data_IF_989536390165
#
_entry.id   IF_989536390165
#
_cell.length_a   1.000
_cell.length_b   1.000
_cell.length_c   1.000
_cell.angle_alpha   90.00
_cell.angle_beta   90.00
_cell.angle_gamma   90.00
#
_symmetry.space_group_name_H-M   'P 1'
#
loop_
_entity.id
_entity.type
_entity.pdbx_description
1 polymer ?
#
# COMPACT_ATOMS: atom_id res chain seq x y z
N UNK A 1 6.11 -2.19 16.31
CA UNK A 1 5.83 -1.15 17.45
C UNK A 1 4.37 -0.89 17.25
N UNK A 2 3.60 -0.46 18.16
CA UNK A 2 2.00 -0.04 18.13
C UNK A 2 2.54 1.58 17.12
N UNK A 3 1.45 1.59 15.90
CA UNK A 3 1.03 2.76 15.12
C UNK A 3 1.09 3.88 16.12
N UNK A 4 1.50 5.20 15.18
CA UNK A 4 1.27 6.63 15.69
C UNK A 4 0.12 6.91 16.55
N UNK A 5 -0.79 6.18 15.85
CA UNK A 5 -2.57 6.48 16.44
C UNK A 5 -2.63 5.82 17.95
N UNK A 6 -2.20 5.01 18.11
CA UNK A 6 -2.04 4.35 19.14
C UNK A 6 -1.09 5.01 20.39
N UNK A 7 -0.21 5.15 20.25
CA UNK A 7 0.33 6.21 21.09
C UNK A 7 -0.35 7.56 21.48
N UNK A 8 -0.80 8.42 20.62
CA UNK A 8 -1.59 9.63 20.55
C UNK A 8 -2.20 9.32 21.46
N UNK A 9 -3.27 8.01 21.13
CA UNK A 9 -4.16 8.02 22.31
C UNK A 9 -4.21 7.53 23.17
N UNK A 10 -3.22 6.58 24.12
CA UNK A 10 -2.64 6.44 25.05
C UNK A 10 -1.96 7.91 26.15
N UNK A 11 -1.58 8.76 25.21
CA UNK A 11 -0.80 9.78 25.41
C UNK A 11 -1.86 10.79 25.72
N UNK A 12 -3.21 10.85 25.05
CA UNK A 12 -4.40 11.62 25.55
C UNK A 12 -5.13 11.36 26.21
N UNK A 13 -5.30 9.74 26.61
CA UNK A 13 -5.80 9.37 28.40
C UNK A 13 -4.87 9.51 29.54
N UNK A 14 -3.67 9.69 29.17
CA UNK A 14 -2.63 9.86 29.98
C UNK A 14 -2.93 11.54 30.26
N UNK A 15 -2.89 12.55 29.77
CA UNK A 15 -3.02 13.47 30.10
C UNK A 15 -4.22 13.92 30.27
N UNK A 16 -5.50 13.50 29.88
CA UNK A 16 -6.92 13.48 30.87
C UNK A 16 -7.20 12.97 31.93
N UNK A 17 -6.78 11.84 32.26
CA UNK A 17 -6.51 11.75 33.89
C UNK A 17 -5.33 12.75 34.70
N UNK A 18 -4.51 13.25 34.13
CA UNK A 18 -3.34 13.93 34.87
C UNK A 18 -4.22 15.33 35.12
N UNK A 19 -4.78 15.80 34.11
CA UNK A 19 -6.08 17.04 33.98
C UNK A 19 -6.99 16.93 35.20
N UNK A 20 -7.78 15.54 35.24
CA UNK A 20 -8.68 15.26 36.75
C UNK A 20 -8.23 15.00 37.71
N UNK A 21 -6.86 14.40 37.84
CA UNK A 21 -5.84 15.03 39.21
C UNK A 21 -5.51 16.02 39.79
N UNK A 22 -5.53 16.93 38.67
CA UNK A 22 -4.89 18.29 38.84
C UNK A 22 -6.27 19.28 39.16
N UNK A 23 -7.63 19.14 38.95
CA UNK A 23 -8.58 19.71 39.09
C UNK A 23 -8.96 19.51 40.21
N UNK A 24 -8.05 18.16 41.63
CA UNK A 24 -8.81 18.14 42.27
C UNK A 24 -10.14 16.71 42.28
N UNK A 25 -9.94 16.37 41.62
CA UNK A 25 -10.73 14.97 40.90
C UNK A 25 -12.36 15.23 40.78
N UNK A 26 -12.51 16.49 40.18
CA UNK A 26 -14.18 16.77 40.23
C UNK A 26 -14.48 16.86 38.45
N UNK A 27 -15.68 16.09 38.64
CA UNK A 27 -15.92 16.11 37.16
C UNK A 27 -15.31 14.34 37.03
N UNK A 28 -15.66 13.80 35.91
CA UNK A 28 -15.74 12.36 35.27
C UNK A 28 -14.49 12.27 34.21
N UNK A 29 -13.63 11.32 34.48
CA UNK A 29 -12.30 11.71 33.25
C UNK A 29 -12.92 10.83 32.18
N UNK A 30 -13.67 9.70 32.53
CA UNK A 30 -14.12 8.96 31.30
C UNK A 30 -14.85 9.54 30.40
N UNK A 31 -15.70 11.12 30.46
CA UNK A 31 -16.04 11.76 29.42
C UNK A 31 -14.70 12.31 28.87
N UNK A 32 -13.50 12.95 29.77
CA UNK A 32 -13.02 13.30 28.74
C UNK A 32 -11.38 12.53 27.56
N UNK A 33 -11.86 11.61 28.99
CA UNK A 33 -10.83 10.40 27.81
C UNK A 33 -12.00 10.17 26.67
N UNK A 34 -13.00 9.68 26.31
CA UNK A 34 -14.12 9.12 25.13
C UNK A 34 -14.08 10.13 23.96
N UNK A 35 -14.18 11.89 24.48
CA UNK A 35 -14.12 13.12 23.95
C UNK A 35 -12.73 12.92 22.92
N UNK A 36 -11.38 12.53 23.81
CA UNK A 36 -9.84 12.26 23.32
C UNK A 36 -10.10 11.32 22.19
N UNK A 37 -10.21 10.49 22.71
CA UNK A 37 -10.10 9.52 21.77
C UNK A 37 -10.70 9.18 20.60
N UNK A 38 -12.00 9.74 20.31
CA UNK A 38 -12.89 10.16 19.14
C UNK A 38 -12.24 11.27 18.38
N UNK A 39 -11.56 12.18 18.83
CA UNK A 39 -11.42 13.40 18.20
C UNK A 39 -9.90 12.65 17.37
N UNK A 40 -9.03 11.90 17.85
CA UNK A 40 -7.73 11.21 17.56
C UNK A 40 -8.17 10.85 16.18
N UNK A 41 -7.97 11.70 14.97
CA UNK A 41 -7.94 11.55 13.54
C UNK A 41 -6.78 11.59 12.81
N UNK A 42 -6.71 10.88 11.45
CA UNK A 42 -5.70 10.34 10.93
C UNK A 42 -5.34 12.52 10.51
N UNK A 43 -6.64 12.65 10.00
CA UNK A 43 -6.23 14.19 9.42
C UNK A 43 -6.77 15.28 10.25
N UNK A 44 -6.00 16.53 10.29
CA UNK A 44 -6.11 17.24 11.00
C UNK A 44 -7.49 18.26 10.97
N UNK A 45 -8.28 18.03 9.61
CA UNK A 45 -9.21 18.53 9.54
C UNK A 45 -10.16 17.94 9.90
N UNK A 46 -10.32 16.35 9.82
CA UNK A 46 -11.31 15.64 10.15
C UNK A 46 -11.15 16.01 11.95
N UNK A 47 -10.45 15.88 12.45
CA UNK A 47 -9.76 16.31 13.55
C UNK A 47 -10.94 16.91 14.25
N UNK A 48 -10.84 18.59 14.05
CA UNK A 48 -11.58 19.74 13.90
C UNK A 48 -12.92 19.70 13.84
N UNK A 49 -13.19 19.21 12.65
CA UNK A 49 -14.21 19.04 12.50
C UNK A 49 -15.19 17.78 13.54
N UNK A 50 -14.73 16.99 14.09
CA UNK A 50 -15.18 15.92 15.29
C UNK A 50 -15.23 16.37 16.69
N UNK A 51 -14.25 16.90 16.42
CA UNK A 51 -14.09 17.79 17.61
C UNK A 51 -15.51 19.02 18.05
N UNK A 52 -15.84 20.13 16.89
CA UNK A 52 -16.46 21.09 17.04
C UNK A 52 -17.85 20.43 17.20
N UNK A 53 -18.15 19.13 16.58
CA UNK A 53 -19.47 18.44 16.47
C UNK A 53 -20.02 17.85 17.55
N UNK A 54 -18.86 17.32 18.19
CA UNK A 54 -18.99 16.74 19.70
C UNK A 54 -19.01 17.81 21.13
N UNK A 55 -18.42 19.16 20.54
CA UNK A 55 -18.53 20.26 21.45
C UNK A 55 -19.64 21.07 21.58
N UNK A 56 -20.47 21.07 20.30
CA UNK A 56 -21.55 21.64 19.98
C UNK A 56 -22.65 20.75 20.29
N UNK A 57 -22.89 19.11 20.17
CA UNK A 57 -23.81 18.22 20.68
C UNK A 57 -23.85 18.47 22.31
N UNK A 58 -22.73 18.28 23.03
CA UNK A 58 -22.59 18.53 24.46
C UNK A 58 -23.26 20.10 24.29
N UNK A 59 -23.23 20.89 24.26
CA UNK A 59 -23.51 22.08 24.57
C UNK A 59 -24.79 21.80 24.02
N UNK A 60 -25.80 21.45 23.18
CA UNK A 60 -27.25 21.15 23.40
C UNK A 60 -27.77 19.91 24.08
N UNK A 61 -26.98 19.06 24.13
CA UNK A 61 -27.60 17.97 25.08
C UNK A 61 -27.47 18.82 26.67
N UNK A 62 -26.68 19.72 26.58
CA UNK A 62 -26.35 19.94 28.14
C UNK A 62 -27.93 21.25 28.32
N UNK A 63 -27.69 21.96 27.50
CA UNK A 63 -28.86 23.03 27.24
C UNK A 63 -30.32 22.18 27.88
N UNK A 64 -30.73 21.08 26.63
CA UNK A 64 -31.69 20.46 26.91
C UNK A 64 -31.93 19.86 28.32
N UNK A 65 -31.22 19.35 28.82
CA UNK A 65 -30.42 17.84 30.29
C UNK A 65 -31.01 19.25 30.97
N UNK A 66 -30.44 20.71 31.28
CA UNK A 66 -30.75 21.72 32.46
C UNK A 66 -32.24 22.21 32.43
N UNK A 67 -32.80 21.83 30.85
CA UNK A 67 -34.55 22.58 31.18
C UNK A 67 -35.30 21.35 31.99
N UNK A 68 -35.01 19.78 31.43
CA UNK A 68 -35.24 18.75 31.76
C UNK A 68 -35.18 18.57 33.50
N UNK A 69 -34.09 19.28 33.72
CA UNK A 69 -33.75 19.19 35.34
C UNK A 69 -34.48 20.28 36.22
N UNK A 70 -34.68 21.58 35.45
CA UNK A 70 -35.64 22.43 36.24
C UNK A 70 -37.16 22.13 35.90
N UNK A 71 -37.23 21.41 34.89
CA UNK A 71 -39.03 20.75 34.65
C UNK A 71 -39.16 20.16 35.82
N UNK A 72 -38.22 19.24 36.18
CA UNK A 72 -38.86 18.34 37.15
C UNK A 72 -38.59 18.85 38.48
N UNK A 73 -37.57 19.46 39.00
CA UNK A 73 -37.48 20.06 40.06
C UNK A 73 -38.64 21.07 40.34
N UNK A 74 -39.16 22.02 39.61
CA UNK A 74 -40.36 22.32 39.59
C UNK A 74 -41.45 21.50 39.97
N UNK A 75 -41.69 20.39 38.81
CA UNK A 75 -43.12 19.57 39.19
C UNK A 75 -42.88 19.54 40.71
N UNK A 76 -41.91 18.48 40.87
CA UNK A 76 -41.73 17.77 42.58
C UNK A 76 -41.56 18.86 43.69
N UNK A 77 -41.63 19.84 43.59
CA UNK A 77 -41.19 20.62 44.46
C UNK A 77 -40.22 20.95 44.92
N UNK A 78 -38.71 20.40 44.11
CA UNK A 78 -37.51 20.57 44.97
C UNK A 78 -37.36 19.64 45.48
N UNK A 79 -37.85 18.07 46.00
CA UNK A 79 -37.48 16.92 46.05
C UNK A 79 -36.66 16.28 44.95
N UNK A 80 -35.43 15.76 45.52
CA UNK A 80 -35.06 14.80 44.24
C UNK A 80 -35.55 13.62 43.91
N UNK A 81 -36.93 13.51 44.79
CA UNK A 81 -37.47 11.94 44.23
C UNK A 81 -38.18 11.75 42.82
N UNK A 82 -37.69 11.35 42.19
CA UNK A 82 -38.58 10.83 40.81
C UNK A 82 -38.63 9.20 40.75
N UNK A 83 -39.82 9.20 40.90
CA UNK A 83 -40.46 7.35 40.52
C UNK A 83 -40.17 7.11 39.47
N UNK A 84 -39.06 6.45 38.83
CA UNK A 84 -39.16 5.28 37.74
C UNK A 84 -40.16 4.52 36.94
N UNK A 85 -41.11 5.48 36.73
CA UNK A 85 -42.19 5.13 36.46
C UNK A 85 -42.33 5.03 34.61
N UNK A 86 -43.38 3.91 34.04
CA UNK A 86 -43.84 4.35 32.52
C UNK A 86 -43.48 5.60 32.08
N UNK A 87 -44.12 6.38 32.62
CA UNK A 87 -44.58 7.48 32.29
C UNK A 87 -43.39 8.54 32.47
N UNK A 88 -42.40 8.71 33.08
CA UNK A 88 -41.09 9.22 33.04
C UNK A 88 -40.75 8.93 31.82
N UNK A 89 -39.88 7.43 31.30
CA UNK A 89 -39.67 7.29 30.34
C UNK A 89 -40.17 7.63 29.20
N UNK A 90 -41.46 7.46 29.04
CA UNK A 90 -42.11 8.10 27.66
C UNK A 90 -42.11 9.58 27.78
N UNK A 91 -42.26 10.31 28.50
CA UNK A 91 -41.42 11.79 28.39
C UNK A 91 -40.09 11.74 27.90
N UNK A 92 -39.27 11.09 28.50
CA UNK A 92 -37.89 11.23 28.08
C UNK A 92 -37.70 11.15 26.66
N UNK A 93 -38.89 9.93 26.14
CA UNK A 93 -38.33 9.17 24.74
C UNK A 93 -38.62 10.53 23.64
N UNK A 94 -40.20 11.44 24.13
CA UNK A 94 -40.35 12.20 23.89
C UNK A 94 -39.47 13.27 23.79
N UNK A 95 -38.70 13.73 24.79
CA UNK A 95 -37.39 14.87 24.78
C UNK A 95 -36.79 14.61 24.12
N UNK A 96 -36.34 13.34 23.53
CA UNK A 96 -35.11 12.86 22.94
C UNK A 96 -35.95 13.32 21.31
N UNK A 97 -36.85 13.45 21.17
CA UNK A 97 -37.14 14.02 19.54
C UNK A 97 -36.89 15.28 19.57
N UNK A 98 -37.29 16.63 21.01
CA UNK A 98 -37.05 18.20 20.81
C UNK A 98 -35.56 17.81 20.54
N UNK A 99 -34.98 17.12 21.15
CA UNK A 99 -33.10 17.33 21.26
C UNK A 99 -32.83 16.73 19.87
N UNK A 100 -33.03 16.05 19.17
CA UNK A 100 -32.59 15.63 17.91
C UNK A 100 -33.03 16.60 17.09
N UNK A 101 -34.30 17.08 16.68
CA UNK A 101 -34.90 17.59 15.49
C UNK A 101 -34.14 19.15 16.02
N UNK A 102 -33.66 19.85 17.41
CA UNK A 102 -32.83 21.12 17.08
C UNK A 102 -32.04 21.16 16.80
N UNK A 103 -31.40 19.83 17.01
CA UNK A 103 -29.98 19.67 15.66
C UNK A 103 -30.13 20.22 14.45
N UNK A 104 -31.29 19.63 13.87
CA UNK A 104 -31.37 19.59 12.54
C UNK A 104 -32.01 21.12 12.06
N UNK A 105 -32.90 21.72 12.85
CA UNK A 105 -33.19 23.14 12.90
C UNK A 105 -31.85 23.94 12.78
N UNK A 106 -31.12 24.01 13.92
CA UNK A 106 -29.47 24.52 13.81
C UNK A 106 -28.70 23.95 12.91
N UNK A 107 -28.45 23.56 12.05
CA UNK A 107 -28.47 22.91 10.71
C UNK A 107 -26.90 22.03 11.06
N UNK A 108 -26.67 21.43 12.56
CA UNK A 108 -26.15 21.00 12.93
C UNK A 108 -26.04 19.38 13.28
N UNK A 109 -26.64 18.82 12.38
CA UNK A 109 -27.42 17.53 12.05
C UNK A 109 -25.81 16.23 12.32
N UNK A 110 -24.91 16.24 12.47
CA UNK A 110 -23.49 15.34 12.74
C UNK A 110 -23.25 15.80 14.60
N UNK A 111 -23.95 16.56 15.10
CA UNK A 111 -23.72 16.37 16.47
C UNK A 111 -25.21 16.04 17.45
N UNK A 112 -26.06 15.53 16.40
CA UNK A 112 -27.59 14.73 16.91
C UNK A 112 -27.27 13.75 17.92
N UNK A 113 -26.20 12.53 17.47
CA UNK A 113 -25.40 11.62 18.79
C UNK A 113 -25.14 12.05 19.60
N UNK A 114 -24.37 13.04 19.91
CA UNK A 114 -23.85 13.47 20.82
C UNK A 114 -24.44 14.40 21.83
N UNK A 115 -25.06 15.19 21.17
CA UNK A 115 -26.43 15.76 21.86
C UNK A 115 -28.06 14.69 22.51
N UNK A 116 -28.03 13.74 22.25
CA UNK A 116 -28.80 13.09 23.09
C UNK A 116 -27.80 12.07 24.28
N UNK A 117 -26.52 11.19 23.77
CA UNK A 117 -26.25 11.18 24.34
C UNK A 117 -26.03 11.91 26.16
N UNK A 118 -25.74 13.57 25.51
CA UNK A 118 -25.34 14.03 27.04
C UNK A 118 -26.40 14.43 27.75
N UNK A 119 -27.72 14.63 26.66
CA UNK A 119 -28.66 15.06 27.79
C UNK A 119 -29.26 13.28 28.40
N UNK A 120 -29.44 12.24 27.57
CA UNK A 120 -29.39 11.23 28.95
C UNK A 120 -28.83 10.91 29.84
N UNK A 121 -27.21 11.15 29.61
CA UNK A 121 -26.80 11.16 30.75
C UNK A 121 -26.47 12.25 31.92
N UNK A 122 -27.12 12.99 31.57
CA UNK A 122 -27.76 14.35 32.66
C UNK A 122 -29.23 13.43 33.09
N UNK A 123 -30.19 13.00 31.95
CA UNK A 123 -31.56 12.89 32.62
C UNK A 123 -31.84 11.31 33.64
N UNK A 124 -30.97 10.81 32.90
CA UNK A 124 -30.95 9.14 34.00
C UNK A 124 -30.09 8.85 34.65
N UNK A 125 -28.91 9.31 35.31
CA UNK A 125 -27.85 9.10 35.89
C UNK A 125 -27.81 10.40 37.10
N UNK A 126 -28.23 11.55 36.78
CA UNK A 126 -28.00 12.23 37.55
C UNK A 126 -29.02 13.65 38.05
N UNK A 127 -30.28 13.24 37.82
CA UNK A 127 -30.87 14.07 38.33
C UNK A 127 -31.06 13.76 39.47
N UNK A 128 -31.32 13.11 40.26
CA UNK A 128 -31.38 13.09 41.93
C UNK A 128 -29.95 13.51 42.67
N UNK A 129 -28.99 13.56 42.29
CA UNK A 129 -27.65 14.50 42.71
C UNK A 129 -28.25 15.47 43.56
N UNK A 130 -27.32 16.20 44.72
CA UNK A 130 -27.74 16.79 45.61
C UNK A 130 -27.23 18.14 44.30
N UNK A 131 -26.43 18.20 43.37
CA UNK A 131 -26.43 19.67 42.75
C UNK A 131 -26.17 19.22 41.24
N UNK A 132 -27.37 18.11 40.49
CA UNK A 132 -27.23 18.08 39.20
C UNK A 132 -26.29 19.57 38.08
N UNK A 133 -26.77 20.47 38.24
CA UNK A 133 -26.38 21.60 37.65
C UNK A 133 -24.44 21.55 37.53
N UNK A 134 -23.74 21.15 38.49
CA UNK A 134 -22.46 20.90 38.78
C UNK A 134 -22.13 19.91 38.05
N UNK A 135 -22.62 18.98 37.98
CA UNK A 135 -22.64 17.82 37.09
C UNK A 135 -22.52 18.09 35.35
N UNK A 136 -24.31 19.04 34.97
CA UNK A 136 -23.91 19.49 33.64
C UNK A 136 -22.59 20.77 33.46
N UNK A 137 -22.28 21.56 34.02
CA UNK A 137 -20.80 22.08 34.07
C UNK A 137 -19.27 21.20 33.78
N UNK A 138 -19.22 20.25 34.57
CA UNK A 138 -18.10 19.37 34.45
C UNK A 138 -18.41 18.51 33.26
N UNK A 139 -19.67 17.98 32.69
CA UNK A 139 -19.79 17.25 31.84
C UNK A 139 -19.23 18.11 30.56
N UNK A 140 -19.78 19.18 30.60
CA UNK A 140 -19.16 20.47 29.37
C UNK A 140 -17.63 20.55 29.15
N UNK A 141 -17.64 20.38 30.25
CA UNK A 141 -16.07 20.98 30.82
C UNK A 141 -14.77 20.09 30.33
N UNK A 142 -15.48 19.01 31.11
CA UNK A 142 -14.60 17.47 30.44
C UNK A 142 -14.51 16.81 29.21
N UNK A 143 -15.51 17.55 28.46
CA UNK A 143 -15.43 17.33 26.85
C UNK A 143 -14.90 18.18 26.33
N UNK A 144 -14.71 19.85 26.60
CA UNK A 144 -14.01 20.50 26.01
C UNK A 144 -12.46 19.98 26.29
N UNK A 145 -12.10 19.63 27.79
CA UNK A 145 -10.95 19.46 27.99
C UNK A 145 -10.10 18.04 26.76
N UNK A 146 -11.23 16.99 26.72
CA UNK A 146 -10.85 15.77 26.06
C UNK A 146 -10.67 16.34 24.49
N UNK A 147 -11.58 17.38 24.17
CA UNK A 147 -11.08 18.02 22.36
C UNK A 147 -9.92 18.40 22.59
N UNK A 148 -9.51 19.61 23.58
CA UNK A 148 -8.02 20.32 24.18
C UNK A 148 -6.85 19.31 23.56
N UNK A 149 -7.14 18.30 24.45
CA UNK A 149 -6.14 17.49 24.41
C UNK A 149 -5.71 16.44 23.54
N UNK A 150 -6.86 16.16 22.40
CA UNK A 150 -7.06 15.65 21.22
C UNK A 150 -6.14 16.55 19.84
N UNK A 151 -6.32 17.64 20.34
CA UNK A 151 -5.50 18.90 19.34
C UNK A 151 -4.37 18.79 19.71
N UNK A 152 -3.90 18.82 20.86
CA UNK A 152 -2.66 18.92 21.72
C UNK A 152 -2.02 17.79 21.15
N UNK A 153 -2.42 16.37 21.38
CA UNK A 153 -1.55 14.93 21.18
C UNK A 153 -1.66 15.04 19.64
N UNK A 154 -2.65 15.35 18.58
CA UNK A 154 -2.37 15.34 17.83
C UNK A 154 -1.10 16.47 16.71
N UNK A 155 -1.05 17.26 17.55
CA UNK A 155 0.15 18.01 17.09
C UNK A 155 1.37 17.74 17.56
N UNK A 156 1.51 16.77 18.45
CA UNK A 156 2.74 16.01 18.54
C UNK A 156 3.31 15.18 17.23
N UNK A 157 4.54 15.80 16.89
CA UNK A 157 5.10 14.59 15.57
C UNK A 157 6.15 14.11 16.08
N UNK A 158 6.21 12.88 16.40
CA UNK A 158 7.05 11.48 16.17
C UNK A 158 8.51 12.23 15.07
N UNK A 159 9.42 12.13 15.31
CA UNK A 159 10.22 12.83 14.32
C UNK A 159 10.93 11.67 13.61
N UNK A 160 10.78 11.80 12.07
CA UNK A 160 11.21 11.04 11.51
C UNK A 160 12.45 11.00 10.50
N UNK A 161 13.30 10.43 10.59
CA UNK A 161 14.80 10.34 9.61
C UNK A 161 14.63 9.22 8.98
N UNK A 162 14.46 9.92 7.19
CA UNK A 162 14.54 9.83 6.38
C UNK A 162 15.86 8.55 5.57
N UNK A 163 15.33 7.47 5.79
CA UNK A 163 16.46 6.56 5.37
C UNK A 163 17.00 6.73 4.07
N UNK A 164 18.21 7.36 3.47
CA UNK A 164 18.39 7.87 2.28
C UNK A 164 20.05 6.78 1.78
N UNK A 165 20.15 6.22 2.69
CA UNK A 165 21.47 5.18 2.86
C UNK A 165 20.75 3.63 2.16
N UNK A 166 20.21 3.35 2.41
CA UNK A 166 19.44 1.83 2.09
C UNK A 166 18.72 2.28 0.61
N UNK A 167 18.98 0.68 0.29
CA UNK A 167 18.07 0.66 -1.32
C UNK A 167 17.13 -0.18 -1.41
N UNK A 168 16.11 -0.08 -1.78
CA UNK A 168 14.98 -0.05 -1.46
C UNK A 168 14.71 -0.79 -3.30
N UNK A 169 14.48 -2.07 -3.10
CA UNK A 169 14.12 -3.07 -4.67
C UNK A 169 12.46 -3.32 -4.25
N UNK A 170 11.62 -3.43 -5.27
CA UNK A 170 10.20 -3.94 -5.55
C UNK A 170 10.19 -4.68 -6.51
N UNK A 171 9.31 -6.14 -6.00
CA UNK A 171 8.95 -6.86 -7.12
C UNK A 171 8.19 -6.43 -8.13
N UNK A 172 8.17 -5.98 -9.34
CA UNK A 172 7.08 -5.45 -10.54
C UNK A 172 5.73 -6.48 -10.25
N UNK A 173 6.00 -7.78 -10.54
CA UNK A 173 5.25 -8.58 -10.84
C UNK A 173 4.73 -8.97 -9.63
N UNK A 174 3.28 -9.10 -9.31
CA UNK A 174 2.40 -9.53 -7.99
C UNK A 174 2.82 -8.90 -7.05
N UNK A 175 4.19 -7.95 -6.81
CA UNK A 175 4.01 -6.91 -5.50
C UNK A 175 3.74 -5.62 -5.79
N UNK A 176 3.97 -4.86 -6.87
CA UNK A 176 3.97 -3.20 -7.38
C UNK A 176 2.16 -3.17 -7.87
N UNK A 177 2.76 -4.45 -8.81
CA UNK A 177 1.05 -4.45 -9.64
C UNK A 177 0.60 -5.51 -9.79
N UNK A 178 -0.84 -5.60 -9.53
CA UNK A 178 -1.66 -6.68 -9.25
C UNK A 178 -2.04 -7.46 -10.98
N UNK A 179 -2.81 -8.45 -10.81
CA UNK A 179 -2.98 -8.90 -12.26
C UNK A 179 -3.80 -8.09 -13.51
N UNK A 180 -4.60 -6.69 -12.69
CA UNK A 180 -5.15 -5.92 -13.66
C UNK A 180 -4.07 -4.35 -14.48
N UNK A 181 -2.76 -4.88 -13.51
CA UNK A 181 -1.53 -3.70 -14.75
C UNK A 181 -1.80 -2.58 -13.69
N UNK A 182 -3.22 -2.39 -12.42
CA UNK A 182 -3.19 -0.99 -12.72
C UNK A 182 -2.59 -0.68 -11.18
N UNK A 183 -1.67 0.45 -11.02
CA UNK A 183 -1.69 1.18 -9.57
C UNK A 183 -2.58 2.50 -9.71
N UNK A 184 -2.28 2.90 -8.14
CA UNK A 184 -4.12 3.90 -8.02
C UNK A 184 -2.89 5.26 -7.82
N UNK A 185 -3.29 6.74 -8.54
CA UNK A 185 -2.49 7.89 -9.07
C UNK A 185 -2.17 7.94 -7.52
N UNK A 186 -2.59 7.92 -6.14
CA UNK A 186 -2.42 8.17 -4.92
C UNK A 186 -1.41 7.11 -4.61
N UNK A 187 -1.39 6.06 -5.05
CA UNK A 187 0.41 5.41 -4.70
C UNK A 187 1.22 5.71 -5.44
N UNK A 188 1.20 6.38 -6.83
CA UNK A 188 2.23 6.61 -7.84
C UNK A 188 2.52 7.95 -7.39
N UNK A 189 1.80 8.91 -6.65
CA UNK A 189 1.96 10.23 -6.14
C UNK A 189 3.07 9.81 -5.11
N UNK A 190 2.86 9.52 -3.99
CA UNK A 190 3.51 8.88 -2.78
C UNK A 190 5.15 8.02 -3.10
N UNK A 191 4.84 7.46 -4.05
CA UNK A 191 6.38 6.55 -4.07
C UNK A 191 7.16 7.88 -5.16
N UNK A 192 6.48 8.52 -5.99
CA UNK A 192 7.78 9.98 -6.83
C UNK A 192 8.07 10.88 -5.54
N UNK A 193 7.26 11.17 -4.44
CA UNK A 193 7.17 11.86 -3.23
C UNK A 193 8.61 11.61 -2.46
N UNK A 194 9.06 10.03 -2.03
CA UNK A 194 9.58 9.66 -1.66
C UNK A 194 11.10 9.14 -2.17
N UNK A 195 10.72 9.21 -3.60
CA UNK A 195 11.79 8.79 -4.68
C UNK A 195 12.24 10.13 -5.20
N UNK A 196 11.80 11.25 -5.25
CA UNK A 196 11.76 13.09 -5.16
C UNK A 196 12.49 13.36 -3.24
N UNK A 197 12.42 13.14 -2.60
CA UNK A 197 12.89 13.29 -1.33
C UNK A 197 14.13 12.58 -1.45
N UNK A 198 15.06 11.94 -2.20
CA UNK A 198 16.23 11.20 -1.71
C UNK A 198 16.37 9.94 -1.84
N UNK A 199 14.85 9.32 -2.08
CA UNK A 199 14.72 7.87 -1.37
C UNK A 199 15.42 6.99 -2.95
N UNK A 200 16.51 6.01 -2.25
CA UNK A 200 17.22 5.09 -3.24
C UNK A 200 16.49 3.61 -3.38
N UNK A 201 15.12 3.65 -4.81
CA UNK A 201 14.38 3.24 -5.89
C UNK A 201 14.57 2.57 -6.87
N UNK A 202 14.39 1.32 -6.17
CA UNK A 202 14.55 0.64 -7.84
C UNK A 202 13.47 -0.59 -7.78
N UNK A 203 13.34 -0.97 -8.91
CA UNK A 203 12.58 -2.27 -9.50
C UNK A 203 13.29 -3.58 -9.82
N UNK A 204 12.51 -4.48 -9.20
CA UNK A 204 13.30 -6.03 -10.29
C UNK A 204 12.06 -6.94 -10.52
N UNK A 205 12.06 -6.99 -11.82
CA UNK A 205 11.00 -7.62 -12.37
C UNK A 205 11.78 -9.24 -13.73
N UNK A 206 10.46 -10.24 -14.28
CA UNK A 206 10.58 -11.11 -15.19
C UNK A 206 11.00 -10.13 -16.26
N UNK A 207 9.84 -9.31 -16.56
CA UNK A 207 9.77 -8.81 -17.96
C UNK A 207 10.62 -7.88 -18.87
N UNK A 208 10.75 -7.82 -19.61
CA UNK A 208 11.88 -6.30 -20.85
C UNK A 208 11.96 -5.29 -20.29
N UNK A 209 12.82 -4.40 -20.02
CA UNK A 209 12.74 -2.90 -19.76
C UNK A 209 11.33 -2.41 -20.89
N UNK A 210 11.33 -2.78 -22.03
CA UNK A 210 9.87 -2.35 -22.51
C UNK A 210 8.58 -2.04 -21.91
N UNK A 211 8.22 -3.44 -21.17
CA UNK A 211 7.66 -3.49 -20.40
C UNK A 211 6.60 -2.61 -19.31
N UNK A 212 8.15 -2.95 -18.85
CA UNK A 212 8.17 -2.01 -17.31
C UNK A 212 8.09 -0.31 -18.04
N UNK A 213 8.23 -0.05 -19.10
CA UNK A 213 8.53 1.36 -19.03
C UNK A 213 6.96 1.55 -19.43
N UNK A 214 6.53 0.52 -19.93
CA UNK A 214 4.90 0.64 -19.77
C UNK A 214 4.01 0.73 -18.64
N UNK A 215 4.60 -0.36 -17.62
CA UNK A 215 3.60 -0.49 -16.51
C UNK A 215 4.07 0.74 -15.47
N UNK A 216 5.46 1.17 -15.54
CA UNK A 216 5.68 2.34 -14.49
C UNK A 216 5.34 3.73 -15.28
N UNK A 217 4.66 3.58 -15.97
CA UNK A 217 4.23 5.11 -16.61
C UNK A 217 3.73 6.14 -15.83
N UNK A 218 4.34 7.24 -15.34
CA UNK A 218 3.87 8.16 -14.06
C UNK A 218 4.69 7.84 -13.17
N UNK A 219 4.89 6.95 -13.05
CA UNK A 219 6.94 6.66 -11.60
C UNK A 219 8.18 7.10 -12.27
N UNK A 220 8.64 8.57 -11.53
CA UNK A 220 10.01 9.10 -11.41
C UNK A 220 11.49 7.81 -11.73
N UNK A 221 11.30 6.75 -11.82
CA UNK A 221 12.30 5.97 -11.54
C UNK A 221 13.94 6.59 -11.94
N UNK A 222 14.71 6.60 -10.58
CA UNK A 222 16.14 7.31 -10.93
C UNK A 222 17.13 6.51 -10.89
N UNK A 223 16.81 5.38 -10.67
CA UNK A 223 18.07 4.03 -10.81
C UNK A 223 17.64 2.73 -11.48
N UNK A 224 18.63 2.42 -12.38
CA UNK A 224 18.70 1.42 -12.98
C UNK A 224 17.63 0.15 -12.06
N UNK A 225 16.85 -0.35 -13.08
CA UNK A 225 16.10 -1.55 -12.79
C UNK A 225 16.58 -3.38 -13.25
N UNK A 226 16.41 -3.96 -12.13
CA UNK A 226 17.09 -5.36 -12.29
C UNK A 226 15.57 -5.93 -13.04
N UNK A 227 16.16 -6.14 -14.75
CA UNK A 227 14.78 -6.47 -15.88
C UNK A 227 15.24 -8.27 -15.64
N UNK A 228 14.71 -8.54 -16.44
CA UNK A 228 14.34 -10.05 -17.50
C UNK A 228 15.05 -10.95 -16.25
N UNK A 229 14.80 -11.00 -15.20
CA UNK A 229 14.68 -11.95 -14.58
C UNK A 229 16.12 -11.88 -13.47
N UNK A 230 17.09 -10.56 -13.73
CA UNK A 230 18.22 -10.76 -13.40
C UNK A 230 19.44 -10.65 -14.67
N UNK A 231 18.77 -10.73 -15.90
CA UNK A 231 19.87 -10.64 -17.08
C UNK A 231 20.10 -9.50 -17.33
N UNK A 232 19.46 -8.28 -17.04
CA UNK A 232 20.17 -7.06 -17.07
C UNK A 232 19.90 -6.17 -16.07
N UNK A 233 20.88 -5.15 -16.33
CA UNK A 233 20.70 -4.07 -15.30
C UNK A 233 20.18 -2.60 -15.97
N UNK A 234 19.39 -2.14 -16.04
CA UNK A 234 18.91 -1.36 -17.41
C UNK A 234 18.31 -0.01 -16.90
N UNK A 235 18.95 1.21 -17.31
CA UNK A 235 18.88 2.77 -16.99
C UNK A 235 17.25 3.10 -17.52
N UNK A 236 16.65 3.65 -17.34
CA UNK A 236 15.39 3.78 -17.54
C UNK A 236 15.02 5.28 -17.91
N UNK A 237 16.65 5.92 -17.34
CA UNK A 237 16.57 7.46 -17.88
C UNK A 237 17.24 7.91 -19.14
N UNK A 238 18.46 6.91 -19.64
CA UNK A 238 19.25 7.12 -20.52
C UNK A 238 18.70 5.68 -21.79
N UNK A 239 17.82 4.91 -21.49
CA UNK A 239 17.55 3.95 -22.24
C UNK A 239 18.69 2.93 -22.41
N UNK A 240 19.83 2.87 -21.50
CA UNK A 240 21.02 1.82 -21.43
C UNK A 240 20.94 0.91 -20.86
N UNK A 241 21.57 -0.20 -21.63
CA UNK A 241 21.90 -1.42 -20.62
C UNK A 241 23.18 -0.93 -19.62
N UNK A 242 23.25 -0.95 -18.70
CA UNK A 242 24.34 -0.77 -17.57
C UNK A 242 25.35 -2.25 -17.36
N UNK A 243 24.43 -3.27 -17.36
CA UNK A 243 24.91 -4.44 -17.27
C UNK A 243 24.14 -5.55 -17.65
N UNK A 244 24.72 -6.43 -18.48
CA UNK A 244 23.98 -7.49 -19.52
C UNK A 244 24.47 -9.26 -18.90
N UNK A 245 24.01 -9.91 -18.27
CA UNK A 245 24.40 -11.12 -18.06
C UNK A 245 24.02 -12.49 -19.52
N UNK A 246 24.74 -12.32 -20.27
CA UNK A 246 25.03 -12.92 -21.34
C UNK A 246 24.40 -14.91 -21.67
N UNK A 247 24.01 -15.48 -22.42
CA UNK A 247 24.46 -16.25 -22.21
C UNK A 247 25.57 -17.02 -23.12
N UNK A 248 26.04 -17.90 -22.69
CA UNK A 248 27.61 -17.98 -23.56
C UNK A 248 27.16 -18.73 -24.82
N UNK A 249 27.80 -18.02 -26.34
CA UNK A 249 27.66 -18.90 -27.56
C UNK A 249 27.40 -20.17 -27.83
N UNK A 250 28.06 -21.38 -27.32
CA UNK A 250 28.24 -22.75 -27.52
C UNK A 250 26.47 -22.94 -26.71
N UNK A 251 26.07 -22.63 -25.40
CA UNK A 251 24.98 -23.08 -24.83
C UNK A 251 23.88 -22.46 -25.36
N UNK A 252 24.24 -21.05 -26.21
CA UNK A 252 22.81 -20.65 -27.08
C UNK A 252 22.37 -21.20 -28.57
N UNK A 253 23.99 -21.81 -28.69
CA UNK A 253 23.43 -22.88 -29.98
C UNK A 253 22.94 -24.41 -29.71
N UNK A 254 23.42 -24.93 -28.41
CA UNK A 254 22.78 -26.19 -28.38
C UNK A 254 21.08 -26.07 -28.11
N UNK A 255 21.24 -25.05 -27.05
CA UNK A 255 19.32 -24.91 -26.58
C UNK A 255 18.61 -24.03 -28.06
N UNK A 256 19.32 -23.25 -28.91
CA UNK A 256 18.66 -23.26 -30.05
C UNK A 256 18.26 -24.77 -31.29
N UNK A 257 19.38 -25.51 -31.17
CA UNK A 257 18.92 -26.49 -31.48
C UNK A 257 18.01 -27.66 -30.78
N UNK A 258 18.34 -27.97 -29.69
CA UNK A 258 17.18 -29.12 -28.81
C UNK A 258 15.80 -28.35 -29.36
N UNK A 259 15.52 -26.73 -28.86
CA UNK A 259 14.02 -26.34 -29.41
C UNK A 259 13.62 -26.67 -30.65
N UNK A 260 14.81 -26.25 -31.22
CA UNK A 260 14.56 -26.69 -32.84
C UNK A 260 13.70 -28.73 -33.55
N UNK A 261 14.82 -29.32 -32.40
CA UNK A 261 14.42 -30.84 -32.58
C UNK A 261 13.00 -30.89 -31.66
N UNK A 262 13.14 -30.27 -31.11
CA UNK A 262 11.20 -30.24 -30.21
C UNK A 262 10.64 -30.11 -31.17
N UNK A 263 10.46 -29.13 -32.21
CA UNK A 263 9.81 -28.57 -33.11
C UNK A 263 8.59 -26.94 -32.87
N UNK A 264 9.13 -26.06 -31.65
CA UNK A 264 8.51 -25.73 -30.73
C UNK A 264 8.57 -24.26 -31.43
N UNK A 265 7.74 -23.39 -31.53
CA UNK A 265 8.33 -21.94 -31.68
C UNK A 265 8.66 -21.20 -30.93
N UNK A 266 9.67 -20.31 -31.00
CA UNK A 266 10.07 -19.47 -29.80
C UNK A 266 10.71 -18.23 -30.50
N UNK A 267 11.36 -17.21 -29.51
CA UNK A 267 11.71 -16.49 -29.43
C UNK A 267 13.24 -16.26 -28.68
N UNK A 268 14.02 -15.28 -29.53
CA UNK A 268 15.65 -15.27 -28.90
C UNK A 268 15.70 -13.79 -29.00
N UNK A 269 15.78 -13.74 -27.45
CA UNK A 269 16.29 -12.38 -26.85
C UNK A 269 17.47 -11.78 -27.08
N UNK A 270 17.86 -10.86 -27.93
CA UNK A 270 19.22 -10.52 -27.45
C UNK A 270 19.29 -9.15 -27.67
N UNK A 271 20.51 -8.13 -27.00
CA UNK A 271 20.69 -7.14 -27.12
C UNK A 271 21.97 -6.72 -28.44
N UNK A 272 21.40 -5.46 -29.19
CA UNK A 272 22.67 -5.12 -29.86
C UNK A 272 22.44 -3.46 -29.75
N UNK A 273 23.63 -2.94 -29.25
CA UNK A 273 23.53 -1.52 -29.00
C UNK A 273 22.68 -0.74 -28.45
N UNK A 274 22.52 -1.59 -27.09
CA UNK A 274 21.45 -0.87 -26.16
C UNK A 274 19.64 -1.00 -27.04
N UNK A 275 19.74 -1.95 -28.05
CA UNK A 275 18.19 -2.02 -28.72
C UNK A 275 17.73 -3.46 -28.13
N UNK A 276 17.14 -3.68 -27.79
CA UNK A 276 16.55 -5.12 -27.84
C UNK A 276 15.99 -5.59 -29.05
N UNK A 277 16.64 -6.45 -29.65
CA UNK A 277 16.49 -7.16 -30.72
C UNK A 277 15.98 -8.82 -30.64
N UNK A 278 14.37 -9.47 -31.24
CA UNK A 278 13.97 -10.76 -30.85
C UNK A 278 13.78 -11.42 -32.26
N UNK A 279 14.80 -12.33 -31.88
CA UNK A 279 14.83 -13.48 -33.11
C UNK A 279 13.50 -14.31 -33.35
N UNK A 280 12.33 -14.17 -33.99
CA UNK A 280 11.59 -15.31 -34.05
C UNK A 280 11.72 -16.90 -34.83
N UNK A 281 11.35 -17.84 -34.30
CA UNK A 281 12.22 -19.22 -34.64
C UNK A 281 11.11 -19.86 -34.45
N UNK A 282 10.75 -21.06 -35.70
CA UNK A 282 9.61 -21.03 -36.00
C UNK A 282 8.43 -21.43 -36.40
N UNK A 283 8.02 -19.70 -36.27
CA UNK A 283 6.76 -19.55 -36.93
C UNK A 283 7.02 -18.15 -37.70
N UNK A 284 6.21 -17.93 -38.47
CA UNK A 284 5.62 -16.61 -39.42
C UNK A 284 5.14 -15.34 -38.77
N UNK A 285 5.75 -14.57 -38.04
CA UNK A 285 4.81 -13.37 -37.81
C UNK A 285 3.92 -12.82 -38.72
N UNK A 286 2.68 -12.90 -38.24
CA UNK A 286 1.17 -12.21 -39.02
C UNK A 286 0.76 -12.86 -39.77
N UNK A 287 0.96 -14.35 -39.50
CA UNK A 287 0.24 -16.03 -40.70
C UNK A 287 -0.63 -16.22 -39.20
N UNK A 288 -1.98 -16.33 -39.72
CA UNK A 288 -2.88 -17.16 -39.06
C UNK A 288 -2.42 -18.73 -38.54
N UNK A 289 -2.31 -18.63 -37.75
CA UNK A 289 -2.13 -19.99 -37.04
C UNK A 289 -2.95 -21.26 -38.01
N UNK A 290 -2.85 -22.56 -38.09
CA UNK A 290 -3.76 -22.95 -38.53
C UNK A 290 -5.07 -23.70 -37.50
N UNK A 291 -4.28 -24.26 -36.35
CA UNK A 291 -4.67 -24.51 -34.75
C UNK A 291 -4.73 -23.27 -34.03
N UNK A 292 -5.87 -22.72 -33.32
CA UNK A 292 -6.23 -21.42 -32.09
C UNK A 292 -5.37 -22.05 -31.27
N UNK A 293 -5.05 -23.22 -30.68
CA UNK A 293 -4.73 -23.84 -29.75
C UNK A 293 -3.27 -24.37 -29.99
N UNK A 294 -2.46 -24.20 -30.62
CA UNK A 294 -1.01 -24.26 -30.75
C UNK A 294 -0.23 -23.28 -30.09
N UNK A 295 1.19 -24.13 -29.57
CA UNK A 295 1.96 -23.19 -29.44
C UNK A 295 2.13 -22.12 -30.55
N UNK A 296 2.37 -22.28 -31.94
CA UNK A 296 2.20 -21.18 -32.76
C UNK A 296 1.05 -20.07 -32.82
N UNK A 297 0.19 -20.32 -31.92
CA UNK A 297 -1.12 -19.51 -32.06
C UNK A 297 -0.81 -18.61 -30.77
N UNK A 298 -0.44 -19.22 -29.66
CA UNK A 298 0.33 -18.94 -28.31
C UNK A 298 1.45 -17.61 -28.56
N UNK A 299 2.57 -18.24 -28.92
CA UNK A 299 3.70 -17.10 -29.31
C UNK A 299 2.58 -16.00 -30.29
N UNK A 300 2.46 -16.25 -31.59
CA UNK A 300 1.84 -14.70 -32.40
C UNK A 300 0.91 -13.95 -31.70
N UNK A 301 -0.14 -14.42 -30.77
CA UNK A 301 -0.71 -13.66 -30.22
C UNK A 301 -0.39 -12.88 -29.10
N UNK A 302 1.47 -13.23 -28.71
CA UNK A 302 2.07 -12.90 -27.65
C UNK A 302 2.61 -11.23 -28.99
N UNK A 303 3.46 -12.12 -30.17
CA UNK A 303 4.02 -11.15 -30.92
C UNK A 303 2.73 -9.61 -31.33
N UNK A 304 1.64 -10.48 -31.80
CA UNK A 304 0.98 -9.08 -32.02
C UNK A 304 0.43 -8.30 -30.85
N UNK A 305 0.52 -8.63 -29.87
CA UNK A 305 0.42 -8.15 -28.50
C UNK A 305 1.63 -6.79 -28.52
N UNK A 306 2.55 -7.01 -28.74
CA UNK A 306 3.86 -6.89 -28.74
C UNK A 306 4.62 -5.81 -29.69
N UNK A 307 4.04 -5.98 -30.82
CA UNK A 307 5.20 -5.64 -32.21
C UNK A 307 5.37 -3.98 -32.64
N UNK A 308 3.97 -3.86 -31.54
CA UNK A 308 3.57 -1.75 -32.08
C UNK A 308 4.76 -1.41 -30.38
N UNK A 309 5.27 -1.72 -30.49
CA UNK A 309 6.15 -1.19 -29.02
C UNK A 309 7.71 -0.57 -29.83
N UNK A 310 7.46 0.72 -29.42
CA UNK A 310 9.10 1.50 -30.18
C UNK A 310 10.43 1.24 -29.25
N UNK A 311 10.38 -0.27 -28.31
CA UNK A 311 11.32 -0.14 -27.75
C UNK A 311 12.01 -1.81 -27.70
N UNK A 312 11.04 -2.85 -28.84
CA UNK A 312 11.22 -3.91 -29.21
C UNK A 312 11.75 -3.81 -31.00
N UNK A 313 12.88 -4.54 -32.05
CA UNK A 313 13.08 -4.93 -33.13
C UNK A 313 12.76 -6.88 -32.96
N UNK A 314 11.69 -6.47 -33.79
CA UNK A 314 11.58 -8.12 -34.58
C UNK A 314 12.43 -8.66 -35.72
N UNK A 315 12.93 -9.80 -35.77
CA UNK A 315 13.76 -10.09 -36.57
C UNK A 315 13.46 -11.14 -37.16
N UNK A 316 13.05 -11.34 -38.35
CA UNK A 316 12.27 -12.70 -38.86
C UNK A 316 13.46 -13.78 -38.90
N UNK A 317 12.49 -14.82 -39.80
CA UNK A 317 13.15 -16.38 -39.33
C UNK A 317 14.66 -17.04 -39.90
N UNK A 318 15.13 -16.18 -40.43
CA UNK A 318 16.33 -16.95 -41.60
C UNK A 318 17.64 -16.58 -41.29
N UNK A 319 17.95 -14.89 -40.42
CA UNK A 319 19.29 -14.75 -39.89
C UNK A 319 19.61 -15.40 -38.88
N UNK A 320 21.25 -15.32 -39.14
CA UNK A 320 21.88 -15.88 -38.29
C UNK A 320 21.41 -14.94 -37.20
N UNK A 321 21.70 -15.39 -35.53
CA UNK A 321 21.71 -15.23 -34.58
C UNK A 321 23.51 -14.38 -34.12
N UNK A 322 23.72 -13.20 -34.46
CA UNK A 322 25.13 -12.64 -34.42
C UNK A 322 25.28 -11.83 -32.85
N UNK A 323 24.15 -11.59 -31.78
CA UNK A 323 23.80 -10.77 -31.11
C UNK A 323 24.44 -11.33 -29.88
N UNK A 324 24.53 -10.75 -28.53
CA UNK A 324 24.45 -11.16 -27.42
C UNK A 324 23.10 -11.81 -26.95
N UNK A 325 22.71 -13.08 -26.79
CA UNK A 325 22.04 -14.02 -26.28
C UNK A 325 21.68 -13.50 -24.72
N UNK A 326 20.14 -13.11 -24.52
CA UNK A 326 19.90 -12.65 -23.10
C UNK A 326 19.36 -13.92 -22.61
N UNK A 327 18.00 -14.44 -23.43
CA UNK A 327 17.27 -15.56 -22.70
C UNK A 327 16.17 -15.72 -24.11
N UNK A 328 15.96 -17.22 -23.61
CA UNK A 328 15.11 -17.80 -24.89
C UNK A 328 13.30 -18.26 -24.49
N UNK A 329 12.57 -17.47 -24.84
CA UNK A 329 11.39 -17.93 -24.60
C UNK A 329 10.81 -18.39 -25.19
N UNK A 330 9.49 -19.31 -25.03
CA UNK A 330 8.44 -20.28 -25.40
C UNK A 330 7.37 -20.03 -24.38
N UNK A 331 6.18 -20.42 -25.64
CA UNK A 331 4.88 -20.29 -24.96
C UNK A 331 3.92 -21.51 -25.23
N UNK A 332 3.25 -22.31 -24.37
CA UNK A 332 2.57 -22.95 -24.91
C UNK A 332 1.49 -23.55 -23.65
N UNK A 333 0.47 -24.34 -23.87
CA UNK A 333 -0.18 -24.76 -23.01
C UNK A 333 0.60 -25.08 -21.23
N UNK A 334 0.25 -25.15 -20.85
CA UNK A 334 0.72 -25.54 -19.57
C UNK A 334 1.61 -26.45 -19.30
N UNK A 335 1.14 -28.00 -19.15
CA UNK A 335 1.51 -28.87 -19.24
C UNK A 335 2.67 -29.09 -20.24
N UNK A 336 2.74 -28.81 -21.78
CA UNK A 336 3.25 -29.12 -22.66
C UNK A 336 4.92 -28.46 -22.08
N UNK A 337 4.46 -26.79 -21.76
CA UNK A 337 6.11 -26.71 -21.14
C UNK A 337 6.40 -27.10 -20.10
N UNK A 338 5.61 -27.24 -19.38
CA UNK A 338 6.26 -27.85 -18.02
C UNK A 338 7.22 -29.35 -18.58
N UNK A 339 6.31 -29.91 -19.39
CA UNK A 339 6.83 -31.17 -20.09
C UNK A 339 8.15 -30.88 -20.94
N UNK A 340 8.08 -29.87 -21.46
CA UNK A 340 9.71 -29.44 -22.07
C UNK A 340 10.33 -28.74 -21.46
N UNK A 341 10.63 -28.60 -20.15
CA UNK A 341 11.25 -27.81 -19.32
C UNK A 341 11.98 -28.57 -18.48
N UNK A 342 11.03 -30.21 -18.34
CA UNK A 342 11.83 -31.23 -18.00
C UNK A 342 12.76 -31.52 -18.53
N UNK A 343 12.24 -32.13 -19.82
CA UNK A 343 13.02 -32.82 -20.93
C UNK A 343 14.71 -31.47 -21.07
N UNK A 344 14.58 -30.52 -20.83
CA UNK A 344 15.26 -29.69 -20.95
C UNK A 344 16.68 -29.48 -19.77
N UNK A 345 15.83 -30.28 -18.72
CA UNK A 345 16.53 -30.14 -17.24
C UNK A 345 17.50 -31.52 -17.48
N UNK A 346 17.39 -32.65 -18.08
CA UNK A 346 17.50 -33.70 -18.21
C UNK A 346 18.61 -33.63 -19.25
N UNK A 347 19.07 -32.34 -19.88
CA UNK A 347 20.27 -32.62 -21.00
C UNK A 347 21.50 -32.69 -20.27
N UNK A 348 22.62 -33.01 -20.80
CA UNK A 348 24.25 -32.79 -20.12
C UNK A 348 24.46 -31.41 -19.81
N UNK A 349 23.88 -30.35 -20.29
CA UNK A 349 24.26 -29.31 -20.26
C UNK A 349 23.54 -28.05 -19.17
N UNK A 350 22.53 -28.94 -19.21
CA UNK A 350 20.93 -28.13 -18.33
C UNK A 350 21.67 -27.56 -16.86
N UNK A 351 23.28 -27.77 -16.49
CA UNK A 351 23.53 -26.83 -15.80
C UNK A 351 23.93 -25.69 -16.05
N UNK A 352 23.93 -25.24 -17.30
CA UNK A 352 24.58 -23.93 -17.74
C UNK A 352 23.32 -22.88 -18.09
N UNK A 353 22.25 -23.65 -18.06
CA UNK A 353 20.76 -22.63 -18.00
C UNK A 353 20.21 -22.25 -17.11
N UNK A 354 18.78 -21.68 -16.64
CA UNK A 354 18.16 -22.05 -15.71
C UNK A 354 16.70 -21.16 -16.58
N UNK A 355 15.69 -21.98 -16.26
CA UNK A 355 14.61 -22.36 -16.92
C UNK A 355 13.45 -21.25 -15.92
N UNK A 356 12.52 -20.53 -16.05
CA UNK A 356 11.69 -19.57 -15.26
C UNK A 356 10.23 -19.99 -15.93
N UNK A 357 9.21 -20.71 -15.62
CA UNK A 357 7.82 -20.55 -15.80
C UNK A 357 7.08 -19.28 -15.04
N UNK A 358 6.41 -18.74 -15.77
CA UNK A 358 5.65 -17.90 -15.75
C UNK A 358 4.09 -17.89 -16.69
N UNK A 359 3.48 -16.98 -15.83
CA UNK A 359 1.96 -17.14 -15.90
C UNK A 359 1.34 -15.19 -16.76
N UNK A 360 2.38 -14.62 -16.48
CA UNK A 360 2.18 -12.93 -16.96
C UNK A 360 2.41 -12.90 -18.22
N UNK A 361 0.96 -12.55 -18.71
CA UNK A 361 0.96 -12.36 -20.15
C UNK A 361 0.39 -12.99 -20.67
N UNK A 362 0.60 -14.31 -20.07
CA UNK A 362 -0.40 -15.61 -20.98
C UNK A 362 -1.69 -15.38 -21.08
N UNK A 363 -2.81 -15.87 -21.93
CA UNK A 363 -4.45 -16.50 -21.62
C UNK A 363 -4.29 -17.56 -20.64
N UNK A 364 -5.22 -17.54 -19.97
CA UNK A 364 -6.01 -18.99 -19.18
C UNK A 364 -5.37 -20.37 -20.11
N UNK A 365 -4.72 -20.98 -19.20
CA UNK A 365 -4.13 -22.27 -19.76
C UNK A 365 -3.02 -22.40 -20.33
N UNK A 366 -2.42 -21.22 -20.48
CA UNK A 366 -1.00 -21.15 -21.63
C UNK A 366 -0.15 -20.85 -20.17
N UNK A 367 1.43 -21.46 -20.13
CA UNK A 367 2.90 -20.39 -19.74
C UNK A 367 3.62 -20.05 -20.25
N UNK A 368 4.64 -18.88 -20.17
CA UNK A 368 5.89 -19.43 -20.49
C UNK A 368 6.71 -19.27 -19.84
N UNK A 369 8.13 -20.42 -20.74
CA UNK A 369 9.13 -20.48 -20.04
C UNK A 369 9.91 -19.61 -20.85
N UNK A 370 10.86 -18.81 -19.27
CA UNK A 370 11.69 -18.36 -19.94
C UNK A 370 13.66 -19.02 -19.41
N UNK A 371 14.21 -19.63 -20.76
CA UNK A 371 15.48 -19.77 -20.28
C UNK A 371 16.76 -19.19 -20.40
N UNK A 372 17.02 -18.74 -19.45
CA UNK A 372 18.56 -17.59 -19.03
C UNK A 372 19.41 -18.75 -18.70
N UNK A 373 20.48 -17.90 -19.07
CA UNK A 373 22.38 -18.68 -18.37
C UNK A 373 21.79 -18.78 -16.85
N UNK A 374 22.78 -19.70 -16.56
CA UNK A 374 22.74 -20.40 -15.04
C UNK A 374 23.10 -19.27 -14.18
N UNK A 375 24.24 -18.36 -14.40
CA UNK A 375 24.51 -16.80 -13.96
C UNK A 375 23.93 -15.81 -14.11
N UNK A 376 22.74 -15.43 -14.38
CA UNK A 376 21.54 -14.60 -14.99
C UNK A 376 20.55 -14.30 -14.00
N UNK A 377 20.95 -14.07 -12.23
CA UNK A 377 20.11 -14.32 -11.18
C UNK A 377 19.75 -12.81 -10.53
N UNK A 378 18.56 -12.77 -10.21
CA UNK A 378 18.15 -11.56 -9.25
C UNK A 378 19.56 -10.94 -8.32
N UNK A 379 19.72 -11.99 -7.53
CA UNK A 379 20.58 -11.93 -6.43
C UNK A 379 21.93 -11.49 -6.94
N UNK A 380 22.38 -12.10 -8.02
CA UNK A 380 23.78 -11.68 -8.55
C UNK A 380 23.30 -10.24 -8.88
N UNK A 381 22.60 -9.91 -9.19
CA UNK A 381 22.44 -8.26 -10.28
C UNK A 381 21.81 -7.38 -9.35
N UNK A 382 21.09 -7.93 -8.38
CA UNK A 382 20.90 -7.20 -6.82
C UNK A 382 22.32 -6.02 -6.46
N UNK A 383 23.54 -7.41 -6.56
CA UNK A 383 24.68 -6.69 -6.05
C UNK A 383 25.14 -5.92 -7.12
N UNK A 384 25.17 -6.50 -8.08
CA UNK A 384 25.69 -5.12 -8.88
C UNK A 384 25.39 -3.78 -9.20
N UNK A 385 23.43 -4.16 -8.58
CA UNK A 385 22.89 -2.30 -8.66
C UNK A 385 22.99 -1.98 -7.07
N UNK A 386 23.46 -2.44 -6.48
CA UNK A 386 24.35 -2.17 -4.94
C UNK A 386 25.47 -1.59 -5.07
N UNK A 387 26.39 -2.05 -6.04
CA UNK A 387 27.58 -1.07 -6.34
C UNK A 387 27.84 -0.32 -6.88
N UNK A 388 27.00 -0.19 -8.13
CA UNK A 388 26.44 0.73 -8.99
C UNK A 388 26.20 1.83 -8.31
N UNK A 389 24.93 1.99 -7.21
CA UNK A 389 24.40 3.16 -6.36
C UNK A 389 25.10 3.16 -5.37
N UNK A 390 26.33 2.70 -4.75
CA UNK A 390 27.18 2.73 -3.95
C UNK A 390 26.20 2.50 -2.14
N UNK A 391 25.10 1.63 -1.88
CA UNK A 391 24.62 1.69 -0.94
C UNK A 391 24.96 0.50 -0.41
N UNK A 392 24.78 0.79 1.41
CA UNK A 392 25.43 0.03 2.35
C UNK A 392 24.55 -1.00 2.40
N UNK A 393 23.34 -0.80 2.18
CA UNK A 393 22.43 -2.15 2.74
C UNK A 393 21.30 -1.66 2.01
N UNK A 394 20.52 -2.97 1.57
CA UNK A 394 19.51 -3.45 0.53
C UNK A 394 18.39 -3.96 1.22
N UNK A 395 17.14 -3.63 0.83
CA UNK A 395 15.98 -4.02 1.24
C UNK A 395 14.98 -4.07 0.32
N UNK A 396 14.77 -5.70 -0.09
CA UNK A 396 13.74 -6.48 -1.00
C UNK A 396 12.45 -6.47 -0.86
N UNK A 397 11.53 -6.31 -1.28
CA UNK A 397 9.95 -6.64 -1.51
C UNK A 397 9.52 -7.83 -2.43
N UNK A 398 8.77 -8.54 -2.03
CA UNK A 398 8.30 -9.72 -2.48
C UNK A 398 7.03 -10.17 -1.70
N UNK A 399 6.48 -11.49 -3.20
CA UNK A 399 5.61 -12.27 -2.49
C UNK A 399 6.16 -13.61 -1.29
N UNK A 400 7.58 -14.06 -1.39
CA UNK A 400 7.72 -15.22 -0.65
C UNK A 400 9.52 -14.83 0.51
N UNK A 401 9.26 -15.50 1.57
CA UNK A 401 10.21 -15.27 2.45
C UNK A 401 11.48 -15.91 1.70
N UNK A 402 11.58 -16.59 1.23
CA UNK A 402 12.43 -17.03 0.30
C UNK A 402 13.33 -16.26 -0.40
N UNK A 403 12.83 -15.28 -1.32
CA UNK A 403 13.00 -14.46 -1.93
C UNK A 403 13.52 -12.86 -1.69
N UNK A 404 12.86 -12.69 -0.75
CA UNK A 404 12.77 -10.87 -0.34
C UNK A 404 12.86 -10.69 1.23
N UNK A 405 13.43 -9.88 1.37
CA UNK A 405 13.61 -9.30 3.12
C UNK A 405 12.12 -8.70 3.22
N UNK A 406 11.36 -8.14 3.01
CA UNK A 406 9.84 -8.08 3.13
C UNK A 406 8.74 -8.71 1.71
N UNK A 407 7.74 -9.54 2.88
CA UNK A 407 6.84 -10.41 2.17
C UNK A 407 5.40 -9.28 2.08
N UNK A 408 5.09 -8.93 1.18
CA UNK A 408 3.71 -8.33 1.03
C UNK A 408 2.60 -8.69 0.28
N UNK A 409 1.88 -9.31 2.08
CA UNK A 409 1.07 -10.73 1.54
C UNK A 409 0.29 -10.50 0.66
N UNK A 410 -0.88 -8.89 0.54
CA UNK A 410 -1.60 -8.87 -0.15
C UNK A 410 -1.41 -8.01 -1.76
N UNK A 411 -0.99 -8.42 -2.71
CA UNK A 411 -0.51 -7.84 -3.95
C UNK A 411 -1.03 -6.60 -3.86
N UNK A 412 -0.16 -5.74 -4.19
CA UNK A 412 -0.60 -4.26 -4.92
C UNK A 412 -0.20 -3.49 -4.07
N UNK A 413 0.67 -2.16 -4.75
CA UNK A 413 1.33 -0.85 -4.54
C UNK A 413 1.26 -0.13 -3.51
N UNK A 414 -0.22 -0.02 -2.95
CA UNK A 414 -0.51 0.42 -1.45
C UNK A 414 0.01 -0.03 -0.73
N UNK A 415 -0.24 -1.66 -0.65
CA UNK A 415 0.91 -2.11 0.30
C UNK A 415 1.77 -2.48 0.89
N UNK A 416 2.49 -2.35 -0.68
CA UNK A 416 4.13 -2.04 -0.73
C UNK A 416 4.44 -0.37 -0.06
N UNK A 417 4.15 0.08 -0.84
CA UNK A 417 4.06 1.84 -0.67
C UNK A 417 3.92 1.62 0.82
N UNK A 418 2.87 1.36 1.75
CA UNK A 418 2.68 1.38 3.38
C UNK A 418 4.23 1.13 3.97
N UNK A 419 4.82 -0.35 3.34
CA UNK A 419 5.30 -0.84 4.02
C UNK A 419 7.29 -0.59 4.02
N UNK A 420 7.11 0.00 2.51
CA UNK A 420 8.47 1.05 2.01
C UNK A 420 8.77 2.29 3.21
N UNK A 421 7.15 2.87 3.62
CA UNK A 421 7.19 4.06 4.12
C UNK A 421 7.60 3.88 5.53
N UNK A 422 7.36 2.87 6.18
CA UNK A 422 7.93 2.15 7.99
C UNK A 422 9.44 2.28 7.73
N UNK A 423 10.03 2.11 6.43
CA UNK A 423 11.45 1.55 6.58
C UNK A 423 12.35 2.61 5.82
N UNK A 424 11.90 3.62 5.18
CA UNK A 424 12.45 4.92 4.22
C UNK A 424 11.97 5.79 5.59
N UNK A 425 11.02 5.80 6.40
CA UNK A 425 11.02 6.94 7.38
C UNK A 425 10.73 6.56 8.76
N UNK A 426 11.51 5.39 9.70
CA UNK A 426 11.11 5.15 10.66
C UNK A 426 11.23 6.33 11.56
N UNK A 427 10.50 6.41 12.61
CA UNK A 427 10.40 6.41 13.61
C UNK A 427 11.80 6.55 14.67
N UNK A 428 12.12 7.92 15.03
CA UNK A 428 13.74 8.17 15.33
C UNK A 428 13.04 8.78 16.64
N UNK A 429 13.04 8.33 18.40
CA UNK A 429 12.97 8.92 19.38
C UNK A 429 14.27 9.56 19.77
N UNK A 430 15.27 9.60 19.15
CA UNK A 430 16.54 10.13 20.06
C UNK A 430 16.84 11.54 19.79
N UNK A 431 15.20 12.04 18.65
CA UNK A 431 15.74 13.51 18.51
C UNK A 431 14.42 14.53 19.31
N UNK A 432 14.65 13.87 20.56
CA UNK A 432 13.47 15.05 21.46
C UNK A 432 13.37 16.56 21.42
N UNK A 433 14.64 17.30 20.22
CA UNK A 433 14.31 18.54 20.43
C UNK A 433 13.39 19.13 19.28
N UNK A 434 12.75 18.07 18.33
CA UNK A 434 11.86 18.63 17.37
C UNK A 434 10.54 17.90 17.33
N UNK A 435 10.04 17.52 18.80
CA UNK A 435 8.93 16.74 18.74
C UNK A 435 7.52 17.90 18.96
N UNK A 436 7.52 18.75 19.18
CA UNK A 436 7.17 19.95 18.98
C UNK A 436 6.83 20.78 17.88
N UNK A 437 5.94 20.39 16.53
CA UNK A 437 5.71 22.01 15.93
C UNK A 437 4.63 22.19 15.81
N UNK A 438 4.26 23.04 15.97
CA UNK A 438 2.82 24.18 15.68
C UNK A 438 2.75 24.53 14.83
#
# INVERSE_FOLDING_TARGET
MPGQRIMRSVLAAFLCLLIYYLRGRQGAPFYSIIAALQCIQPYTANMLKVGKNRITGTLIGAFWGSIALFGTLFVTGGEPHYDENMTYYLVLAAFIGIVLYSTVLLKVRESAYFSAVVFLSITMNHIGDVNPYLFVFNRTLDTTIGVGVAIFSNSIHLPRVRDRETLFVSGVDHVLFREDRNLSQLTKVRLNQFIQDGMRFSVSTKQTPATVRELTQGIGLRLPIIAMDGAVLYDMQSATYVKTQKMERGTAEKLSSFLKEEKVPFFVNTVRENLLVIYCRHFRPGMLPENPGSAEAAIEALYEKKKGSPYRNYVHADEDIVDDVLYFLVIDRKERTEALFERLMHEPWAGEVRGVLDTFDCREGEEILRIYSSAATRKAMLEELKKYVGAPRTVSFGISEEKCDVVIPDAGGGNMVKELKKRYEPVDIRGWRNIIRF
#
